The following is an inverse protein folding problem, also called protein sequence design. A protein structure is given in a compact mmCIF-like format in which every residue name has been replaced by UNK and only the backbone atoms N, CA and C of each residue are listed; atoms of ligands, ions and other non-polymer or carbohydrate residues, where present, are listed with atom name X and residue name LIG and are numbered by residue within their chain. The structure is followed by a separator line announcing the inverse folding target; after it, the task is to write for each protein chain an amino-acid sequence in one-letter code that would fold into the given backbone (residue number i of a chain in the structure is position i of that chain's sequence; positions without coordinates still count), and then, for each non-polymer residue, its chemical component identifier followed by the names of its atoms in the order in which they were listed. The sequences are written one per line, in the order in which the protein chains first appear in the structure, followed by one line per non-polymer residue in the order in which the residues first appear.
data_IF_366985771785
#
_entry.id   IF_366985771785
#
_cell.length_a   1.000
_cell.length_b   1.000
_cell.length_c   1.000
_cell.angle_alpha   90.00
_cell.angle_beta   90.00
_cell.angle_gamma   90.00
#
_symmetry.space_group_name_H-M   'P 1'
#
loop_
_entity.id
_entity.type
_entity.pdbx_description
1 polymer ?
#
# COMPACT_ATOMS: atom_id res chain seq x y z
N UNK A 1 -7.47 8.65 4.78
CA UNK A 1 -7.63 8.07 3.45
C UNK A 1 -7.50 8.73 2.30
N UNK A 2 -6.83 8.69 1.34
CA UNK A 2 -6.52 9.18 -0.17
C UNK A 2 -8.08 9.42 -1.11
N UNK A 3 -8.65 10.31 -1.65
CA UNK A 3 -9.57 10.46 -2.30
C UNK A 3 -9.60 9.18 -3.52
N UNK A 4 -10.66 8.09 -3.91
CA UNK A 4 -10.92 7.71 -5.03
C UNK A 4 -10.57 8.34 -6.36
N UNK A 5 -9.90 7.39 -7.21
CA UNK A 5 -9.63 7.80 -8.26
C UNK A 5 -10.49 6.98 -8.70
N UNK A 6 -11.57 7.38 -10.13
CA UNK A 6 -12.68 6.84 -10.93
C UNK A 6 -11.72 6.83 -12.39
N UNK A 7 -11.72 5.44 -12.57
CA UNK A 7 -11.47 5.19 -14.33
C UNK A 7 -12.62 4.82 -14.92
N UNK A 8 -12.41 4.42 -16.09
CA UNK A 8 -13.65 4.17 -16.87
C UNK A 8 -13.95 2.68 -16.12
N UNK A 9 -13.47 2.09 -16.06
CA UNK A 9 -13.92 0.68 -15.95
C UNK A 9 -13.89 0.23 -14.56
N UNK A 10 -13.14 0.92 -13.50
CA UNK A 10 -12.81 0.36 -12.63
C UNK A 10 -12.50 1.53 -11.53
N UNK A 11 -12.58 1.65 -10.49
CA UNK A 11 -12.10 2.88 -9.33
C UNK A 11 -11.03 2.04 -8.36
N UNK A 12 -9.89 3.16 -8.20
CA UNK A 12 -8.77 3.04 -7.91
C UNK A 12 -8.98 3.77 -6.14
N UNK A 13 -9.04 2.98 -5.34
CA UNK A 13 -8.77 3.34 -3.85
C UNK A 13 -7.76 3.36 -3.55
N UNK A 14 -6.45 4.53 -3.42
CA UNK A 14 -5.52 4.68 -3.04
C UNK A 14 -5.68 4.57 -1.20
N UNK A 15 -4.05 3.88 -0.65
CA UNK A 15 -3.61 3.96 0.62
C UNK A 15 -2.93 4.22 0.71
N UNK A 16 -2.58 4.94 1.71
CA UNK A 16 -0.97 4.88 2.65
C UNK A 16 -0.81 4.05 3.93
N UNK A 17 0.35 3.27 3.58
CA UNK A 17 0.89 2.52 4.82
C UNK A 17 1.82 2.88 5.14
N UNK A 18 2.04 3.30 6.68
CA UNK A 18 3.33 3.50 6.91
C UNK A 18 3.11 2.66 8.80
N UNK A 19 4.57 1.79 8.70
CA UNK A 19 4.84 0.82 9.38
C UNK A 19 6.20 0.79 10.02
N UNK A 20 6.16 0.57 11.48
CA UNK A 20 7.45 0.83 12.15
C UNK A 20 7.64 -0.63 12.76
N UNK A 21 9.12 -1.41 12.04
CA UNK A 21 9.96 -2.39 12.52
C UNK A 21 11.23 -2.83 12.42
N UNK A 22 11.45 -3.53 13.16
CA UNK A 22 12.84 -4.38 12.21
C UNK A 22 12.67 -4.99 11.17
N UNK A 23 13.80 -5.12 10.18
CA UNK A 23 13.63 -5.64 8.64
C UNK A 23 13.32 -6.68 8.69
N UNK A 24 12.79 -7.89 9.17
CA UNK A 24 12.68 -8.96 9.61
C UNK A 24 11.22 -9.07 9.13
N UNK A 25 10.79 -8.05 10.69
CA UNK A 25 9.06 -7.93 10.63
C UNK A 25 8.29 -7.16 9.73
N UNK A 26 9.16 -6.13 9.25
CA UNK A 26 8.48 -5.78 7.72
C UNK A 26 8.26 -6.50 6.76
N UNK A 27 9.69 -6.98 6.28
CA UNK A 27 9.60 -8.10 5.48
C UNK A 27 8.44 -9.11 5.35
N UNK A 28 8.12 -9.80 6.98
CA UNK A 28 6.66 -10.41 6.96
C UNK A 28 5.64 -10.09 6.90
N UNK A 29 5.69 -8.47 7.14
CA UNK A 29 4.50 -7.56 6.70
C UNK A 29 4.41 -7.42 5.26
N UNK A 30 4.98 -7.44 4.32
CA UNK A 30 5.38 -6.90 2.86
C UNK A 30 4.93 -8.27 2.43
N UNK A 31 5.37 -9.39 2.93
CA UNK A 31 4.84 -10.58 2.55
C UNK A 31 3.25 -11.03 2.62
N UNK A 32 3.05 -10.67 3.82
CA UNK A 32 1.35 -10.82 4.23
C UNK A 32 0.57 -10.04 3.43
N UNK A 33 0.81 -8.82 2.88
CA UNK A 33 -0.15 -7.91 1.73
C UNK A 33 0.01 -8.22 0.54
N UNK A 34 1.11 -8.56 0.51
CA UNK A 34 1.16 -9.74 -0.89
C UNK A 34 0.65 -11.17 -1.16
N UNK A 35 0.21 -11.35 0.04
CA UNK A 35 -0.64 -12.78 0.27
C UNK A 35 -2.15 -12.70 0.43
N UNK A 36 -2.72 -11.68 0.09
CA UNK A 36 -4.11 -10.93 0.51
C UNK A 36 -5.11 -11.87 -1.10
N UNK A 37 -5.65 -12.48 -0.81
CA UNK A 37 -6.72 -12.88 -1.50
C UNK A 37 -7.54 -11.43 -2.44
N UNK A 38 -6.69 -10.84 -2.58
CA UNK A 38 -7.61 -9.53 -3.76
C UNK A 38 -6.65 -8.39 -4.03
N UNK A 39 -6.64 -8.01 -5.33
CA UNK A 39 -5.90 -7.22 -6.47
C UNK A 39 -5.44 -5.81 -5.25
N UNK A 40 -4.16 -5.74 -5.05
CA UNK A 40 -3.90 -5.06 -4.56
C UNK A 40 -2.33 -4.31 -5.35
N UNK A 41 -2.17 -3.45 -5.36
CA UNK A 41 -0.85 -2.93 -6.08
C UNK A 41 0.28 -2.02 -5.16
N UNK A 42 1.44 -2.33 -5.08
CA UNK A 42 2.25 -1.61 -4.18
C UNK A 42 3.02 -0.76 -4.75
N UNK A 43 3.41 0.27 -4.49
CA UNK A 43 4.18 1.56 -5.38
C UNK A 43 5.83 2.05 -4.72
N UNK A 44 5.94 2.90 -5.15
CA UNK A 44 7.21 3.14 -4.73
C UNK A 44 7.41 3.41 -3.33
N UNK A 45 7.75 2.49 -2.43
CA UNK A 45 8.31 2.41 -0.94
C UNK A 45 9.48 3.04 -0.19
N UNK A 46 9.82 3.83 0.82
CA UNK A 46 10.60 4.29 1.11
C UNK A 46 10.76 3.34 2.58
N UNK A 47 12.25 3.32 3.17
CA UNK A 47 12.61 2.60 4.20
C UNK A 47 13.31 3.72 4.61
N UNK A 48 13.29 4.18 5.82
CA UNK A 48 13.87 5.20 6.70
C UNK A 48 14.20 4.48 8.00
N UNK A 49 15.61 4.75 8.90
CA UNK A 49 15.59 5.07 10.60
C UNK A 49 15.00 5.90 11.03
N UNK A 50 13.95 5.24 12.00
CA UNK A 50 12.98 5.94 13.15
C UNK A 50 13.71 7.10 13.65
N UNK A 51 15.20 7.02 14.06
CA UNK A 51 15.70 7.44 15.05
C UNK A 51 17.34 8.34 13.97
N UNK A 52 17.59 9.35 14.12
CA UNK A 52 18.69 9.78 13.20
C UNK A 52 19.87 9.31 13.99
N UNK A 53 19.91 8.36 15.33
CA UNK A 53 21.31 8.29 16.13
C UNK A 53 21.12 6.55 15.06
N UNK A 54 20.56 6.32 14.61
CA UNK A 54 20.56 4.82 14.26
C UNK A 54 19.76 4.11 15.28
N UNK A 55 20.09 2.50 15.12
CA UNK A 55 19.45 1.88 15.29
C UNK A 55 18.43 0.60 15.12
N UNK A 56 17.97 -0.14 15.25
CA UNK A 56 17.28 -1.93 14.26
C UNK A 56 15.87 -1.54 13.54
N UNK A 57 15.50 0.23 14.04
CA UNK A 57 14.00 -0.22 14.04
C UNK A 57 13.95 0.46 12.09
N UNK A 58 13.21 0.73 11.83
CA UNK A 58 13.11 1.14 10.19
C UNK A 58 11.15 1.40 10.34
N UNK A 59 11.27 2.51 9.91
CA UNK A 59 10.04 3.69 8.96
C UNK A 59 9.53 2.95 7.62
N UNK A 60 8.70 2.10 7.08
CA UNK A 60 8.57 1.84 5.71
C UNK A 60 7.08 2.31 5.31
N UNK A 61 7.39 3.22 4.62
CA UNK A 61 6.27 4.02 3.97
C UNK A 61 6.17 2.92 2.71
N UNK A 62 4.78 2.59 2.44
CA UNK A 62 4.53 2.23 0.86
C UNK A 62 2.65 2.79 0.73
N UNK A 63 3.00 3.51 -0.18
CA UNK A 63 1.56 3.68 -1.13
C UNK A 63 1.31 2.45 -1.85
N UNK A 64 -0.16 1.89 -1.70
CA UNK A 64 -0.65 0.64 -2.16
C UNK A 64 -2.00 1.36 -3.15
N UNK A 65 -2.25 0.63 -3.96
CA UNK A 65 -3.99 1.28 -4.51
C UNK A 65 -4.56 -0.73 -4.44
N UNK A 66 -5.76 -0.28 -4.42
CA UNK A 66 -7.08 -1.65 -4.53
C UNK A 66 -7.96 -1.09 -5.43
N UNK A 67 -8.68 -1.86 -6.11
CA UNK A 67 -9.26 -1.75 -7.48
C UNK A 67 -10.60 -2.31 -6.90
N UNK A 68 -12.19 -1.32 -7.44
CA UNK A 68 -13.75 -2.21 -7.46
C UNK A 68 -13.36 -1.81 -8.58
N UNK A 69 -14.73 -2.74 -9.01
CA UNK A 69 -15.19 -2.20 -10.49
C UNK A 69 -16.64 -0.75 -10.02
N UNK A 70 -16.55 -0.39 -11.57
CA UNK A 70 -17.39 0.82 -12.02
C UNK A 70 -18.37 0.40 -12.40
N UNK A 71 -19.49 0.68 -11.76
CA UNK A 71 -21.14 0.74 -12.14
C UNK A 71 -20.88 1.33 -13.81
N UNK A 72 -20.44 2.87 -13.85
CA UNK A 72 -20.21 3.09 -14.82
C UNK A 72 -19.77 3.13 -15.98
N UNK A 73 -19.20 1.94 -16.35
CA UNK A 73 -18.75 1.04 -17.57
C UNK A 73 -20.09 0.33 -18.06
N UNK A 74 -21.19 0.23 -17.13
CA UNK A 74 -22.33 -0.89 -18.13
C UNK A 74 -23.07 -0.19 -19.08
N UNK A 75 -22.89 0.94 -19.19
CA UNK A 75 -23.91 2.05 -20.06
C UNK A 75 -23.48 2.39 -21.16
N UNK A 76 -22.58 1.93 -21.50
CA UNK A 76 -22.40 2.23 -23.08
C UNK A 76 -22.51 1.27 -24.23
#
# INVERSE_FOLDING_TARGET
MLPEVAQPFYIELPIQITVTGDYHDLATFVSGVAGLPRIATLHDFGLAPVSPEGGPKRRLTIPANTYRYSDKGQHQ
#
